data_IF_810152669703
#
_entry.id   IF_810152669703
#
_cell.length_a   1.000
_cell.length_b   1.000
_cell.length_c   1.000
_cell.angle_alpha   90.00
_cell.angle_beta   90.00
_cell.angle_gamma   90.00
#
_symmetry.space_group_name_H-M   'P 1'
#
loop_
_entity.id
_entity.type
_entity.pdbx_description
1 polymer ?
#
# COMPACT_ATOMS: atom_id res chain seq x y z
N UNK A 1 9.02 -23.41 -21.89
CA UNK A 1 8.04 -23.59 -20.68
C UNK A 1 9.66 -23.25 -19.90
N UNK A 2 9.11 -21.70 -19.25
CA UNK A 2 10.39 -21.69 -18.42
C UNK A 2 9.54 -20.66 -17.41
N UNK A 3 8.84 -21.85 -16.47
CA UNK A 3 8.55 -21.73 -15.09
C UNK A 3 8.69 -21.88 -14.20
N UNK A 4 9.80 -22.30 -14.07
CA UNK A 4 10.87 -22.97 -12.78
C UNK A 4 11.97 -22.76 -12.74
N UNK A 5 12.91 -21.58 -13.39
CA UNK A 5 13.75 -21.23 -13.13
C UNK A 5 13.87 -19.91 -12.82
N UNK A 6 13.11 -18.82 -12.21
CA UNK A 6 12.93 -17.32 -11.96
C UNK A 6 13.64 -16.94 -10.89
N UNK A 7 14.29 -16.49 -10.45
CA UNK A 7 14.47 -15.02 -9.92
C UNK A 7 13.58 -14.79 -9.80
N UNK A 8 12.74 -14.29 -8.57
CA UNK A 8 11.76 -13.42 -8.28
C UNK A 8 11.59 -11.97 -9.00
N UNK A 9 10.81 -11.70 -9.71
CA UNK A 9 11.13 -9.84 -9.94
C UNK A 9 11.62 -9.11 -9.55
N UNK A 10 12.59 -8.36 -10.11
CA UNK A 10 12.71 -7.36 -9.06
C UNK A 10 11.69 -6.19 -8.86
N UNK A 11 10.56 -6.08 -9.70
CA UNK A 11 9.67 -4.98 -9.26
C UNK A 11 8.85 -5.51 -8.40
N UNK A 12 8.85 -7.42 -7.94
CA UNK A 12 7.83 -7.71 -7.12
C UNK A 12 8.12 -7.46 -5.89
N UNK A 13 9.87 -8.03 -5.93
CA UNK A 13 10.27 -8.05 -4.81
C UNK A 13 10.40 -6.87 -4.09
N UNK A 14 10.73 -5.60 -4.68
CA UNK A 14 10.85 -4.29 -4.51
C UNK A 14 9.17 -3.66 -3.67
N UNK A 15 7.86 -4.26 -4.60
CA UNK A 15 6.59 -3.73 -3.87
C UNK A 15 6.79 -4.59 -2.62
N UNK A 16 6.91 -5.93 -2.99
CA UNK A 16 6.62 -6.51 -1.49
C UNK A 16 7.45 -6.02 0.06
N UNK A 17 8.85 -5.77 -0.23
CA UNK A 17 9.34 -5.08 0.72
C UNK A 17 9.22 -3.80 1.11
N UNK A 18 8.24 -2.99 0.41
CA UNK A 18 8.11 -1.70 0.70
C UNK A 18 6.42 -1.60 1.77
N UNK A 19 5.60 -2.82 1.36
CA UNK A 19 4.24 -2.76 1.59
C UNK A 19 4.20 -3.63 3.06
N UNK A 20 5.85 -4.63 3.01
CA UNK A 20 5.54 -4.91 4.59
C UNK A 20 6.43 -4.21 5.54
N UNK A 21 7.28 -3.34 5.26
CA UNK A 21 7.81 -2.35 5.97
C UNK A 21 6.61 -1.90 6.64
N UNK A 22 6.13 -1.18 5.40
CA UNK A 22 5.04 0.10 5.68
C UNK A 22 3.80 -0.50 6.54
N UNK A 23 3.61 -1.92 6.58
CA UNK A 23 2.78 -2.75 7.46
C UNK A 23 3.20 -3.11 8.74
N UNK A 24 4.25 -3.03 8.77
CA UNK A 24 5.23 -3.31 10.30
C UNK A 24 4.82 -2.16 11.14
N UNK A 25 5.23 -1.06 10.02
CA UNK A 25 5.41 0.53 10.44
C UNK A 25 3.40 0.81 11.33
N UNK A 26 2.98 0.92 10.52
CA UNK A 26 1.28 0.59 10.82
C UNK A 26 1.33 -0.40 12.08
N UNK A 27 1.86 -1.82 12.30
CA UNK A 27 1.28 -2.13 13.37
C UNK A 27 1.68 -1.80 14.40
N UNK A 28 3.07 -1.07 14.47
CA UNK A 28 3.69 -0.45 15.58
C UNK A 28 2.77 0.56 16.14
N UNK A 29 2.77 1.44 14.91
CA UNK A 29 1.92 2.69 15.63
C UNK A 29 0.19 2.62 16.15
N UNK A 30 -0.45 1.33 15.62
CA UNK A 30 -1.72 0.93 15.55
C UNK A 30 -2.14 0.10 17.19
N UNK A 31 -0.75 -0.35 17.90
CA UNK A 31 -0.98 -1.33 18.96
C UNK A 31 -1.65 -0.41 20.18
N UNK A 32 -3.18 -1.36 20.08
CA UNK A 32 -4.16 -1.50 21.33
C UNK A 32 -4.97 -0.47 21.30
N UNK A 33 -5.00 0.01 20.01
CA UNK A 33 -5.80 1.16 19.84
C UNK A 33 -6.93 1.10 18.80
N UNK A 34 -8.16 1.07 18.89
CA UNK A 34 -9.78 0.74 18.31
C UNK A 34 -9.45 1.49 16.88
N UNK A 35 -8.95 2.71 16.84
CA UNK A 35 -8.68 3.55 15.30
C UNK A 35 -7.28 3.43 15.09
N UNK A 36 -7.28 3.34 13.59
CA UNK A 36 -6.45 2.98 12.51
C UNK A 36 -5.66 4.30 12.11
N UNK A 37 -4.48 4.62 13.32
CA UNK A 37 -3.96 5.92 12.95
C UNK A 37 -2.86 5.63 11.70
N UNK A 38 -2.49 6.66 10.44
CA UNK A 38 -1.96 6.69 9.56
C UNK A 38 -1.13 7.96 9.77
N UNK A 39 -0.06 8.41 10.64
CA UNK A 39 0.16 9.26 10.82
C UNK A 39 -0.50 10.35 11.87
N UNK A 40 -0.49 11.73 11.77
CA UNK A 40 -1.37 12.25 12.70
C UNK A 40 -2.90 12.60 11.94
N UNK A 41 -3.26 11.55 10.99
CA UNK A 41 -4.94 11.02 10.79
C UNK A 41 -5.22 9.82 11.49
N UNK A 42 -6.04 10.33 12.65
CA UNK A 42 -7.72 8.77 13.41
C UNK A 42 -8.14 8.77 12.27
N UNK A 43 -8.21 7.35 12.24
CA UNK A 43 -9.63 6.55 11.38
C UNK A 43 -10.19 5.69 12.42
N UNK A 44 -11.99 5.71 12.79
CA UNK A 44 -12.27 5.14 13.34
C UNK A 44 -12.66 4.13 12.16
N UNK A 45 -12.14 2.76 12.37
CA UNK A 45 -12.28 1.83 11.97
C UNK A 45 -13.08 0.75 12.69
N UNK A 46 -13.76 0.01 12.30
CA UNK A 46 -14.29 -1.17 12.54
C UNK A 46 -14.05 -2.58 13.61
N UNK A 47 -12.61 -3.16 12.84
CA UNK A 47 -12.00 -3.80 13.90
C UNK A 47 -10.45 -3.90 12.99
N UNK A 48 -9.28 -2.74 13.85
CA UNK A 48 -8.08 -3.03 13.60
C UNK A 48 -7.44 -4.19 12.93
N UNK A 49 -7.74 -5.34 13.45
CA UNK A 49 -7.22 -6.86 12.97
C UNK A 49 -7.76 -7.13 11.73
N UNK A 50 -8.67 -6.85 11.59
CA UNK A 50 -9.56 -7.33 10.39
C UNK A 50 -8.99 -6.16 9.25
N UNK A 51 -9.02 -5.10 9.23
CA UNK A 51 -8.59 -3.91 8.37
C UNK A 51 -6.79 -4.19 7.69
N UNK A 52 -6.07 -4.95 9.16
CA UNK A 52 -5.00 -5.23 8.68
C UNK A 52 -4.60 -6.54 7.91
N UNK A 53 -5.54 -7.72 8.17
CA UNK A 53 -5.92 -8.78 7.54
C UNK A 53 -6.04 -8.70 6.08
N UNK A 54 -6.78 -7.68 5.72
CA UNK A 54 -6.86 -7.59 4.54
C UNK A 54 -6.01 -6.87 3.46
N UNK A 55 -5.36 -5.72 4.06
CA UNK A 55 -4.18 -5.52 3.60
C UNK A 55 -2.97 -6.21 3.66
N UNK A 56 -2.67 -6.74 4.34
CA UNK A 56 -1.67 -8.56 3.83
C UNK A 56 -2.29 -9.20 2.54
N UNK A 57 -3.66 -9.28 2.61
CA UNK A 57 -3.88 -10.38 1.82
C UNK A 57 -3.80 -9.52 0.34
N UNK A 58 -3.99 -8.37 0.41
CA UNK A 58 -3.78 -7.08 -1.17
C UNK A 58 -2.47 -6.96 -1.58
N UNK A 59 -1.20 -7.04 -0.46
CA UNK A 59 -0.25 -7.05 -0.63
C UNK A 59 0.71 -8.48 -1.37
N UNK A 60 -0.03 -9.13 -1.06
CA UNK A 60 0.64 -10.96 -1.66
C UNK A 60 -0.11 -10.89 -3.00
N UNK A 61 -1.62 -10.48 -2.78
CA UNK A 61 -2.68 -10.16 -4.27
C UNK A 61 -1.81 -9.87 -5.49
N UNK A 62 -1.67 -8.46 -5.02
CA UNK A 62 -0.63 -7.49 -5.87
C UNK A 62 0.50 -8.08 -6.51
N UNK A 63 1.10 -8.48 -5.46
CA UNK A 63 3.01 -9.06 -5.90
C UNK A 63 2.81 -10.07 -6.85
N UNK A 64 1.24 -10.87 -6.50
CA UNK A 64 1.68 -11.73 -7.37
C UNK A 64 1.53 -11.49 -8.73
N UNK A 65 0.27 -10.34 -8.81
CA UNK A 65 -0.18 -9.83 -10.01
C UNK A 65 0.78 -9.47 -10.58
N UNK A 66 1.72 -8.28 -10.11
CA UNK A 66 3.72 -7.97 -10.56
C UNK A 66 4.15 -8.81 -11.08
N UNK A 67 4.31 -9.89 -10.28
CA UNK A 67 5.14 -11.32 -11.09
C UNK A 67 4.65 -11.82 -12.16
N UNK A 68 3.66 -12.33 -12.31
CA UNK A 68 2.62 -12.81 -13.38
C UNK A 68 3.04 -11.69 -14.53
N UNK A 69 2.67 -10.53 -14.36
CA UNK A 69 3.05 -9.23 -15.44
C UNK A 69 4.66 -9.35 -16.22
N UNK A 70 5.23 -9.63 -15.23
CA UNK A 70 6.83 -9.22 -15.20
C UNK A 70 7.64 -10.78 -15.82
N UNK A 71 6.70 -11.86 -15.75
CA UNK A 71 6.71 -12.89 -15.69
C UNK A 71 6.86 -13.41 -17.39
N UNK A 72 5.74 -12.68 -17.75
CA UNK A 72 5.37 -12.63 -19.47
C UNK A 72 5.78 -11.26 -20.22
N UNK A 73 7.01 -11.03 -19.72
CA UNK A 73 7.67 -9.95 -20.30
C UNK A 73 7.80 -8.58 -20.27
N UNK A 74 6.99 -8.10 -19.78
CA UNK A 74 5.99 -6.80 -19.62
C UNK A 74 6.70 -5.95 -18.42
N UNK A 75 8.23 -6.40 -18.23
CA UNK A 75 9.39 -5.37 -17.05
C UNK A 75 9.11 -4.24 -17.06
N UNK A 76 8.73 -3.30 -17.84
CA UNK A 76 8.46 -1.96 -18.01
C UNK A 76 6.93 -1.50 -17.18
N UNK A 77 5.84 -2.30 -18.08
CA UNK A 77 4.73 -1.87 -17.06
C UNK A 77 4.43 -2.66 -15.83
N UNK A 78 5.14 -4.19 -15.24
CA UNK A 78 5.51 -3.97 -14.32
C UNK A 78 5.60 -3.13 -12.89
N UNK A 79 7.14 -1.77 -13.54
CA UNK A 79 7.29 -0.72 -12.58
C UNK A 79 5.97 0.47 -12.64
N UNK A 80 4.89 0.38 -13.66
CA UNK A 80 4.29 1.36 -13.66
C UNK A 80 3.28 0.80 -12.92
N UNK A 81 2.88 -0.26 -12.82
CA UNK A 81 1.86 -1.29 -12.00
C UNK A 81 2.27 -0.40 -10.34
N UNK A 82 3.65 -0.77 -9.82
CA UNK A 82 4.26 -0.63 -8.74
C UNK A 82 3.98 0.76 -8.28
N UNK A 83 3.90 1.53 -8.98
CA UNK A 83 4.09 3.24 -8.86
C UNK A 83 2.45 3.58 -8.72
N UNK A 84 1.84 3.06 -9.24
CA UNK A 84 0.08 3.08 -9.48
C UNK A 84 -0.10 3.46 -7.99
N UNK A 85 0.01 2.64 -6.96
CA UNK A 85 0.01 2.46 -5.24
C UNK A 85 0.29 4.12 -5.00
N UNK A 86 1.51 4.69 -4.96
CA UNK A 86 2.11 5.67 -4.74
C UNK A 86 1.45 7.20 -4.86
N UNK A 87 1.26 6.78 -6.23
CA UNK A 87 0.23 8.07 -7.48
C UNK A 87 -1.43 8.48 -6.63
N UNK A 88 -1.56 7.19 -6.36
CA UNK A 88 -3.14 7.68 -5.76
C UNK A 88 -3.12 7.90 -3.99
N UNK A 89 -1.84 7.51 -3.14
CA UNK A 89 -1.22 7.99 -2.02
C UNK A 89 -1.01 9.48 -2.62
N UNK A 90 -0.55 10.13 -3.04
CA UNK A 90 0.02 11.10 -3.35
C UNK A 90 -1.41 12.17 -3.73
N UNK A 91 -2.15 11.65 -5.03
CA UNK A 91 -3.23 12.52 -4.62
C UNK A 91 -4.04 12.58 -3.85
N UNK A 92 -4.47 11.37 -2.98
CA UNK A 92 -5.37 11.11 -1.66
C UNK A 92 -5.01 12.45 -0.34
N UNK A 93 -3.64 12.12 -0.55
CA UNK A 93 -2.93 13.12 0.30
C UNK A 93 -2.89 14.85 0.44
N UNK A 94 -2.64 15.14 -1.24
CA UNK A 94 -2.57 16.50 -2.30
C UNK A 94 -4.55 16.98 -1.84
N UNK A 95 -5.66 15.73 -2.06
CA UNK A 95 -6.78 16.12 -1.60
C UNK A 95 -7.25 16.42 -0.54
N UNK A 96 -6.76 16.12 0.49
CA UNK A 96 -7.01 15.59 1.87
C UNK A 96 -6.48 17.66 2.21
N UNK A 97 -5.00 17.84 1.94
CA UNK A 97 -4.26 19.20 2.04
C UNK A 97 -5.09 20.08 1.70
N UNK A 98 -5.42 20.20 0.45
CA UNK A 98 -6.08 20.92 -0.49
C UNK A 98 -7.89 21.49 0.71
N UNK A 99 -8.69 19.84 1.08
CA UNK A 99 -10.18 20.15 1.87
C UNK A 99 -9.64 20.61 2.93
N UNK A 100 -8.41 20.11 3.77
CA UNK A 100 -8.28 20.37 5.36
C UNK A 100 -7.95 21.80 5.45
N UNK A 101 -7.71 22.69 4.18
CA UNK A 101 -7.42 24.10 4.40
C UNK A 101 -8.78 25.00 4.64
N UNK A 102 -9.90 23.86 4.08
CA UNK A 102 -11.20 25.25 4.83
C UNK A 102 -12.01 24.39 6.07
N UNK A 103 -11.21 24.99 7.29
CA UNK A 103 -11.43 25.10 8.73
C UNK A 103 -10.28 25.72 9.44
N UNK A 104 -10.57 26.62 8.73
CA UNK A 104 -9.65 27.92 9.46
C UNK A 104 -10.76 29.03 9.05
N UNK A 105 -12.15 28.97 9.17
CA UNK A 105 -12.96 30.21 9.99
C UNK A 105 -14.51 29.78 9.99
N UNK A 106 -15.12 29.57 11.59
CA UNK A 106 -16.22 30.05 12.04
C UNK A 106 -16.04 29.36 13.68
N UNK A 107 -16.08 31.37 13.91
CA UNK A 107 -16.32 31.33 15.47
C UNK A 107 -17.19 29.66 16.41
#
# INVERSE_FOLDING_TARGET
>A
MQLFNRTICNPAVFYFTIAILGTIVMLIQNRGKPTHCVGNVNCKVPNTYLTTTVNLLMIIFWTFVVNVICSYGFIKTAWVLVLLPFIFLALALGALLISGSSKTNSL
#
